data_IF_203289663999
#
_entry.id   IF_203289663999
#
_cell.length_a   1.000
_cell.length_b   1.000
_cell.length_c   1.000
_cell.angle_alpha   90.00
_cell.angle_beta   90.00
_cell.angle_gamma   90.00
#
_symmetry.space_group_name_H-M   'P 1'
#
loop_
_entity.id
_entity.type
_entity.pdbx_description
1 polymer ?
#
# COMPACT_ATOMS: atom_id res chain seq x y z
N UNK A 1 -12.02 -0.83 21.21
CA UNK A 1 -10.49 -1.31 21.81
C UNK A 1 -9.66 -0.07 21.73
N UNK A 2 -9.20 -0.26 22.89
CA UNK A 2 -8.59 1.47 23.20
C UNK A 2 -6.54 0.08 22.19
N UNK A 3 -6.28 1.34 21.46
CA UNK A 3 -5.28 0.58 20.63
C UNK A 3 -4.22 1.25 21.36
N UNK A 4 -3.48 0.09 21.96
CA UNK A 4 -1.87 0.45 22.87
C UNK A 4 -0.92 1.35 22.13
N UNK A 5 -0.50 2.67 22.60
CA UNK A 5 0.01 3.12 21.97
C UNK A 5 1.40 3.50 23.27
N UNK A 6 2.70 3.85 22.78
CA UNK A 6 3.97 4.06 23.51
C UNK A 6 4.09 5.59 23.80
N UNK A 7 4.50 5.69 22.12
CA UNK A 7 5.19 6.99 21.78
C UNK A 7 4.24 7.66 20.68
N UNK A 8 4.09 8.80 20.58
CA UNK A 8 3.80 9.61 19.44
C UNK A 8 4.76 10.51 18.94
N UNK A 9 5.05 10.77 17.83
CA UNK A 9 6.34 11.75 17.03
C UNK A 9 5.18 12.73 16.52
N UNK A 10 5.46 14.14 16.64
CA UNK A 10 5.00 14.96 15.38
C UNK A 10 5.86 16.24 15.50
N UNK A 11 5.35 16.77 14.11
CA UNK A 11 6.11 18.46 14.17
C UNK A 11 5.64 19.12 15.00
N UNK A 12 4.65 19.00 15.11
CA UNK A 12 3.87 19.89 16.47
C UNK A 12 3.25 19.20 17.25
N UNK A 13 2.56 19.63 18.79
CA UNK A 13 1.26 19.44 18.92
C UNK A 13 0.61 20.78 19.58
N UNK A 14 -0.56 20.97 19.47
CA UNK A 14 -1.22 21.85 19.98
C UNK A 14 -1.82 21.33 21.49
N UNK A 15 -2.39 22.24 22.26
CA UNK A 15 -2.87 22.55 23.28
C UNK A 15 -4.01 21.20 23.81
N UNK A 16 -5.10 20.94 22.93
CA UNK A 16 -6.16 19.99 22.90
C UNK A 16 -5.76 18.94 22.63
N UNK A 17 -4.54 18.35 21.68
CA UNK A 17 -4.54 16.70 21.32
C UNK A 17 -3.46 16.85 22.73
N UNK A 18 -2.53 17.61 22.86
CA UNK A 18 -1.75 17.33 24.46
C UNK A 18 -2.96 16.99 25.58
N UNK A 19 -3.99 17.65 25.77
CA UNK A 19 -4.85 17.30 26.37
C UNK A 19 -5.10 15.69 26.81
N UNK A 20 -5.43 15.44 25.36
CA UNK A 20 -6.36 14.25 24.67
C UNK A 20 -4.85 12.87 24.83
N UNK A 21 -3.84 13.15 25.02
CA UNK A 21 -2.79 12.09 24.95
C UNK A 21 -2.54 12.45 26.27
N UNK A 22 -2.31 12.89 27.35
CA UNK A 22 -2.22 12.86 28.57
C UNK A 22 -3.07 12.32 29.50
N UNK A 23 -4.18 12.01 28.86
CA UNK A 23 -4.89 11.03 29.47
C UNK A 23 -4.52 9.52 29.72
N UNK A 24 -3.46 9.05 28.91
CA UNK A 24 -2.94 7.97 28.87
C UNK A 24 -1.28 8.91 29.50
N UNK A 25 -0.82 7.99 31.14
CA UNK A 25 0.16 8.38 31.76
C UNK A 25 1.74 7.94 31.08
N UNK A 26 1.65 7.09 30.58
CA UNK A 26 2.74 6.21 30.04
C UNK A 26 3.00 6.74 28.55
N UNK A 27 2.46 7.60 28.07
CA UNK A 27 2.57 8.18 26.29
C UNK A 27 3.28 8.92 26.36
N UNK A 28 4.43 8.76 25.77
CA UNK A 28 5.56 9.91 25.20
C UNK A 28 5.19 10.74 23.97
N UNK A 29 5.19 11.70 24.25
CA UNK A 29 4.24 13.06 23.27
C UNK A 29 6.33 13.37 22.99
N UNK A 30 6.80 13.30 21.37
CA UNK A 30 7.68 13.78 20.93
C UNK A 30 7.59 14.57 19.85
N UNK A 31 7.99 16.16 20.18
CA UNK A 31 7.65 17.09 19.19
C UNK A 31 8.94 17.01 18.41
N UNK A 32 8.90 16.88 17.40
CA UNK A 32 10.27 17.06 16.22
C UNK A 32 10.54 17.54 15.15
N UNK A 33 11.17 18.48 14.53
CA UNK A 33 11.18 19.38 13.56
C UNK A 33 11.25 18.05 12.35
N UNK A 34 10.15 17.71 11.60
CA UNK A 34 11.14 16.92 9.96
C UNK A 34 11.67 17.57 8.96
N UNK A 35 11.79 18.74 9.08
CA UNK A 35 12.40 19.68 7.81
C UNK A 35 11.32 20.58 7.87
N UNK A 36 11.18 21.51 7.26
CA UNK A 36 10.41 22.52 6.10
C UNK A 36 9.38 21.32 5.25
N UNK A 37 8.42 20.86 5.48
CA UNK A 37 7.34 20.04 4.93
C UNK A 37 6.91 21.17 3.65
N UNK A 38 7.04 21.98 3.79
CA UNK A 38 6.48 23.44 2.99
C UNK A 38 6.95 23.30 1.26
N UNK A 39 8.45 22.79 1.18
CA UNK A 39 9.31 22.29 0.40
C UNK A 39 9.37 21.09 0.03
N UNK A 40 8.73 20.67 -0.75
CA UNK A 40 9.00 19.16 -1.45
C UNK A 40 10.60 19.25 -0.90
N UNK A 41 11.44 18.67 -0.11
CA UNK A 41 12.64 18.07 0.03
C UNK A 41 12.78 17.49 -1.03
N UNK A 42 13.11 18.16 -2.44
CA UNK A 42 13.57 17.27 -3.26
C UNK A 42 14.46 15.91 -3.25
N UNK A 43 13.59 14.70 -2.78
CA UNK A 43 14.25 13.57 -2.46
C UNK A 43 15.55 13.48 -3.43
N UNK A 44 16.73 13.89 -2.56
CA UNK A 44 17.69 13.72 -3.05
C UNK A 44 18.30 12.17 -3.56
N UNK A 45 18.39 12.07 -4.87
CA UNK A 45 18.47 10.47 -5.66
C UNK A 45 19.16 10.13 -5.30
N UNK A 46 20.75 10.52 -4.51
CA UNK A 46 21.57 9.79 -3.69
C UNK A 46 21.14 9.08 -2.55
N UNK A 47 19.70 9.08 -1.56
CA UNK A 47 19.67 9.06 -0.47
C UNK A 47 19.70 7.01 -0.69
N UNK A 48 20.84 7.08 0.09
CA UNK A 48 21.49 5.71 -0.05
C UNK A 48 20.84 4.62 1.32
N UNK A 49 20.44 3.53 0.68
CA UNK A 49 19.69 2.71 2.53
C UNK A 49 21.05 1.44 2.52
N UNK A 50 21.32 1.10 3.96
CA UNK A 50 22.68 0.71 4.07
C UNK A 50 22.01 -0.79 4.40
N UNK A 51 22.57 -1.97 4.87
CA UNK A 51 22.06 -3.08 5.27
C UNK A 51 23.04 -4.09 5.69
N UNK A 52 23.60 -4.29 6.90
CA UNK A 52 24.40 -5.55 7.20
C UNK A 52 24.20 -6.85 6.94
N UNK A 53 25.20 -7.23 6.04
CA UNK A 53 25.49 -8.51 5.49
C UNK A 53 26.32 -9.18 6.33
N UNK A 54 26.80 -11.09 6.51
CA UNK A 54 27.42 -10.99 6.95
C UNK A 54 29.01 -10.42 6.81
N UNK A 55 29.66 -10.03 7.34
CA UNK A 55 31.13 -9.30 6.62
C UNK A 55 31.10 -8.73 5.99
N UNK A 56 29.99 -7.71 5.42
CA UNK A 56 30.01 -6.89 4.53
C UNK A 56 28.80 -5.84 4.95
N UNK A 57 28.48 -5.09 3.76
CA UNK A 57 27.55 -3.75 3.75
C UNK A 57 26.79 -3.83 2.60
N UNK A 58 25.54 -3.64 2.39
CA UNK A 58 24.81 -3.90 1.28
C UNK A 58 24.04 -2.38 1.15
N UNK A 59 24.77 -1.64 0.49
CA UNK A 59 24.59 -0.34 -0.36
C UNK A 59 23.29 -0.53 -1.60
N UNK A 60 21.96 0.33 -1.76
CA UNK A 60 21.26 0.27 -2.26
C UNK A 60 20.53 1.49 -2.43
N UNK A 61 20.55 2.22 -2.91
CA UNK A 61 19.40 3.50 -3.84
C UNK A 61 18.20 3.23 -2.96
N UNK A 62 17.63 4.00 -2.01
CA UNK A 62 16.46 4.41 -1.74
C UNK A 62 15.08 4.35 -2.20
N UNK A 63 14.09 3.23 -2.21
CA UNK A 63 12.97 3.08 -3.07
C UNK A 63 11.94 3.88 -2.64
N UNK A 64 11.99 4.65 -3.82
CA UNK A 64 10.81 5.47 -3.77
C UNK A 64 9.53 5.78 -4.53
N UNK A 65 8.46 5.79 -3.94
CA UNK A 65 7.19 5.93 -4.49
C UNK A 65 6.99 7.07 -5.54
N UNK A 66 8.05 7.34 -5.98
CA UNK A 66 7.58 8.32 -7.21
C UNK A 66 6.30 8.88 -7.81
N UNK A 67 5.65 7.97 -8.10
CA UNK A 67 4.35 7.01 -9.27
C UNK A 67 3.11 7.93 -8.29
N UNK A 68 3.48 8.04 -7.11
CA UNK A 68 2.16 7.90 -6.36
C UNK A 68 2.60 9.32 -5.55
N UNK A 69 3.59 10.37 -6.09
CA UNK A 69 3.48 11.48 -5.10
C UNK A 69 1.87 12.28 -5.96
N UNK A 70 1.81 12.56 -7.15
CA UNK A 70 0.56 13.24 -7.72
C UNK A 70 -0.27 12.78 -7.64
N UNK A 71 -1.52 13.28 -7.09
CA UNK A 71 -3.09 12.86 -7.47
C UNK A 71 -3.13 11.18 -8.59
N UNK A 72 -3.89 10.27 -8.98
CA UNK A 72 -4.13 9.58 -10.26
C UNK A 72 -5.76 9.64 -10.15
N UNK A 73 -5.49 10.34 -11.87
CA UNK A 73 -7.09 10.75 -12.21
C UNK A 73 -6.86 10.42 -13.52
N UNK A 74 -7.65 9.76 -14.72
CA UNK A 74 -8.48 9.15 -15.25
C UNK A 74 -7.49 10.48 -16.77
N UNK A 75 -7.46 12.11 -16.44
CA UNK A 75 -7.03 12.59 -17.25
C UNK A 75 -5.46 12.99 -16.84
N UNK A 76 -4.60 12.12 -15.86
CA UNK A 76 -3.17 12.27 -15.39
C UNK A 76 -3.12 11.19 -14.64
N UNK A 77 -2.58 10.45 -15.30
CA UNK A 77 -1.94 9.47 -14.74
C UNK A 77 -0.07 9.65 -14.93
N UNK A 78 0.38 9.28 -13.96
CA UNK A 78 1.85 9.15 -14.27
C UNK A 78 2.87 8.25 -15.14
N UNK A 79 3.79 8.90 -15.88
CA UNK A 79 4.24 7.78 -16.47
C UNK A 79 4.07 6.09 -16.31
N UNK A 80 4.18 4.57 -17.02
CA UNK A 80 3.93 3.85 -16.76
C UNK A 80 2.70 3.34 -15.73
N UNK A 81 2.10 3.89 -15.77
CA UNK A 81 0.36 3.82 -15.52
C UNK A 81 -0.67 3.50 -16.38
N UNK A 82 -1.21 2.46 -15.97
CA UNK A 82 -2.22 2.09 -16.89
C UNK A 82 -3.50 1.32 -16.03
N UNK A 83 -4.53 1.15 -16.86
CA UNK A 83 -6.06 0.66 -16.83
C UNK A 83 -5.63 -0.17 -17.50
N UNK A 84 -5.50 -2.40 -17.31
CA UNK A 84 -5.58 -3.28 -18.21
C UNK A 84 -6.81 -3.99 -18.61
N UNK A 85 -8.21 -3.55 -17.54
CA UNK A 85 -9.33 -4.35 -17.89
C UNK A 85 -10.04 -3.26 -18.42
N UNK A 86 -10.94 -3.98 -18.67
CA UNK A 86 -12.22 -3.05 -19.36
C UNK A 86 -12.96 -2.21 -18.47
N UNK A 87 -13.07 -2.72 -17.62
CA UNK A 87 -13.89 -1.52 -16.19
C UNK A 87 -12.69 -0.65 -16.22
N UNK A 88 -12.57 0.85 -16.22
CA UNK A 88 -12.04 1.89 -15.74
C UNK A 88 -12.50 2.04 -13.74
N UNK A 89 -11.37 2.21 -13.20
CA UNK A 89 -11.79 2.55 -11.68
C UNK A 89 -12.32 4.22 -11.19
N UNK A 90 -13.45 3.78 -11.15
CA UNK A 90 -14.41 5.25 -10.52
C UNK A 90 -13.22 6.08 -9.83
N UNK A 91 -13.68 7.50 -9.38
CA UNK A 91 -13.22 8.29 -9.00
C UNK A 91 -13.04 8.28 -7.75
N UNK A 92 -13.59 7.37 -6.62
CA UNK A 92 -12.95 7.28 -4.91
C UNK A 92 -12.01 5.97 -5.01
N UNK A 93 -12.23 5.06 -6.11
CA UNK A 93 -11.30 3.82 -6.37
C UNK A 93 -9.77 4.39 -6.99
N UNK A 94 -9.80 5.42 -7.84
CA UNK A 94 -8.50 6.02 -7.78
C UNK A 94 -7.74 6.55 -6.79
N UNK A 95 -8.29 7.37 -5.66
CA UNK A 95 -8.02 7.72 -4.75
C UNK A 95 -7.41 6.73 -3.73
N UNK A 96 -8.03 5.78 -3.66
CA UNK A 96 -8.10 4.76 -2.81
C UNK A 96 -6.90 3.63 -2.94
N UNK A 97 -6.81 3.58 -4.51
CA UNK A 97 -5.83 2.47 -5.18
C UNK A 97 -3.81 3.23 -5.04
N UNK A 98 -4.14 4.74 -5.07
CA UNK A 98 -2.90 5.35 -4.69
C UNK A 98 -2.48 5.52 -3.87
N UNK A 99 -3.72 5.48 -2.51
CA UNK A 99 -3.13 5.41 -1.10
C UNK A 99 -2.83 3.68 -0.86
N UNK A 100 -3.60 2.39 -1.16
CA UNK A 100 -3.01 1.37 -1.06
C UNK A 100 -1.91 1.14 -1.85
N UNK A 101 -1.43 1.49 -3.18
CA UNK A 101 -0.25 1.74 -3.54
C UNK A 101 1.11 2.17 -2.85
N UNK A 102 0.79 3.34 -2.15
CA UNK A 102 1.57 3.97 -1.18
C UNK A 102 2.09 3.65 0.08
N UNK A 103 1.25 3.10 0.89
CA UNK A 103 1.16 2.06 1.89
C UNK A 103 1.85 0.48 1.68
N UNK A 104 1.45 0.12 0.66
CA UNK A 104 1.91 -1.65 -0.23
C UNK A 104 3.58 -1.42 -0.38
N UNK A 105 4.17 0.02 -0.66
CA UNK A 105 5.59 -0.11 -0.53
C UNK A 105 6.32 -0.31 0.49
N UNK A 106 5.79 -0.08 1.41
CA UNK A 106 6.10 -0.07 2.92
C UNK A 106 6.02 -0.98 3.75
N UNK A 107 4.79 -2.22 2.96
CA UNK A 107 5.08 -3.56 4.04
C UNK A 107 5.71 -4.45 3.46
N UNK A 108 6.56 -5.40 4.44
CA UNK A 108 7.33 -6.47 4.30
C UNK A 108 6.49 -7.23 3.10
N UNK A 109 7.11 -7.67 1.86
CA UNK A 109 7.54 -8.28 0.67
C UNK A 109 7.05 -9.96 1.10
N UNK A 110 6.27 -10.80 0.93
CA UNK A 110 5.58 -10.58 -0.45
C UNK A 110 4.49 -10.04 0.29
N UNK A 111 3.58 -8.76 0.07
CA UNK A 111 2.59 -8.28 0.47
C UNK A 111 0.93 -7.99 -0.49
N UNK A 112 -0.28 -7.75 0.08
CA UNK A 112 -1.04 -7.95 -0.36
C UNK A 112 -1.92 -7.02 0.31
N UNK A 113 -2.49 -5.72 0.03
CA UNK A 113 -3.32 -4.88 0.85
C UNK A 113 -4.59 -4.76 0.67
N UNK A 114 -5.33 -4.47 1.80
CA UNK A 114 -6.96 -3.88 1.03
C UNK A 114 -6.93 -2.30 2.13
N UNK A 115 -7.55 -1.40 0.74
CA UNK A 115 -8.22 -0.24 1.56
C UNK A 115 -8.92 0.21 1.23
N UNK A 116 -9.64 1.56 1.69
CA UNK A 116 -10.69 2.58 1.33
C UNK A 116 -9.73 3.97 1.03
N UNK A 117 -10.58 4.83 0.98
CA UNK A 117 -9.70 6.40 0.33
C UNK A 117 -9.14 6.62 1.57
N UNK A 118 -9.06 6.22 3.24
CA UNK A 118 -8.79 6.98 3.64
C UNK A 118 -7.81 6.17 4.71
N UNK A 119 -8.20 4.79 4.75
CA UNK A 119 -7.55 3.81 5.82
C UNK A 119 -7.04 2.49 5.13
N UNK A 120 -6.19 1.79 5.87
CA UNK A 120 -6.18 0.44 5.91
C UNK A 120 -6.72 -0.35 6.37
N UNK A 121 -7.46 -1.46 5.62
CA UNK A 121 -8.50 -2.14 6.28
C UNK A 121 -7.71 -3.45 6.37
N UNK A 122 -7.05 -4.15 5.98
CA UNK A 122 -5.86 -5.55 6.39
C UNK A 122 -4.69 -5.16 5.08
N UNK A 123 -4.08 -5.92 5.83
CA UNK A 123 -2.55 -6.68 5.40
C UNK A 123 -2.09 -7.85 5.87
N UNK A 124 -2.06 -8.37 4.12
CA UNK A 124 -0.96 -9.71 4.81
C UNK A 124 0.22 -9.25 4.01
N UNK A 125 1.14 -9.48 4.98
CA UNK A 125 2.55 -9.12 4.75
C UNK A 125 3.54 -10.63 5.44
N UNK A 126 4.66 -10.12 4.36
CA UNK A 126 5.77 -11.41 4.71
C UNK A 126 5.42 -12.65 4.27
N UNK A 127 4.46 -12.81 3.46
CA UNK A 127 3.73 -13.90 3.25
C UNK A 127 5.13 -14.55 1.77
N UNK A 128 5.27 -16.11 1.54
CA UNK A 128 5.43 -16.90 0.99
C UNK A 128 5.27 -16.64 -0.62
N UNK A 129 3.88 -16.67 -0.93
CA UNK A 129 2.95 -16.55 -1.87
C UNK A 129 1.86 -15.10 -2.04
N UNK A 130 1.70 -15.10 -2.99
CA UNK A 130 0.59 -13.42 -3.16
C UNK A 130 -0.93 -14.17 -2.73
N UNK A 131 -1.51 -15.31 -2.94
CA UNK A 131 -2.35 -15.86 -2.74
C UNK A 131 -2.46 -16.17 -1.11
N UNK A 132 -1.57 -16.05 -0.19
CA UNK A 132 -1.13 -16.54 0.51
C UNK A 132 -1.73 -14.88 1.48
N UNK A 133 -1.04 -14.07 0.80
CA UNK A 133 -0.64 -13.04 1.65
C UNK A 133 -2.38 -12.44 1.23
N UNK A 134 -3.20 -12.57 0.51
CA UNK A 134 -4.27 -11.86 0.21
C UNK A 134 -4.96 -12.64 1.46
N UNK A 135 -5.17 -13.95 2.07
CA UNK A 135 -5.48 -14.96 2.92
C UNK A 135 -5.74 -14.68 4.55
N UNK A 136 -4.23 -14.17 4.47
CA UNK A 136 -3.87 -13.57 5.62
C UNK A 136 -4.67 -12.46 6.25
N UNK A 137 -4.51 -11.55 4.92
CA UNK A 137 -5.48 -10.33 5.25
C UNK A 137 -6.69 -10.15 5.55
N UNK A 138 -7.43 -11.23 4.68
CA UNK A 138 -8.86 -11.39 4.68
C UNK A 138 -9.08 -12.47 6.14
N UNK A 139 -8.16 -13.29 6.49
CA UNK A 139 -8.63 -13.57 7.78
C UNK A 139 -8.31 -12.57 9.00
N UNK A 140 -7.51 -11.57 8.87
CA UNK A 140 -7.22 -11.10 9.82
C UNK A 140 -8.27 -9.48 9.82
N UNK A 141 -9.10 -9.19 8.35
CA UNK A 141 -10.00 -8.33 8.73
C UNK A 141 -11.09 -9.32 9.02
N UNK A 142 -11.59 -10.51 8.68
CA UNK A 142 -12.48 -11.07 9.90
C UNK A 142 -12.52 -11.15 11.25
N UNK A 143 -11.13 -11.59 11.59
CA UNK A 143 -10.81 -11.77 12.82
C UNK A 143 -10.93 -10.17 13.37
N UNK A 144 -10.71 -8.96 13.19
CA UNK A 144 -10.93 -7.59 13.60
C UNK A 144 -12.33 -7.23 13.06
N UNK A 145 -13.33 -8.15 12.40
CA UNK A 145 -14.64 -7.48 12.13
C UNK A 145 -14.73 -6.60 11.10
N UNK A 146 -13.67 -6.28 10.25
CA UNK A 146 -13.79 -5.31 9.36
C UNK A 146 -14.37 -6.14 7.69
N UNK A 147 -14.90 -5.11 7.61
CA UNK A 147 -15.51 -5.53 5.96
C UNK A 147 -14.27 -4.99 5.05
N UNK A 148 -14.26 -5.85 3.95
CA UNK A 148 -13.98 -6.16 2.62
C UNK A 148 -14.33 -5.69 2.01
N UNK A 149 -15.58 -5.97 1.38
CA UNK A 149 -16.52 -4.93 0.49
C UNK A 149 -16.64 -3.91 0.23
N UNK A 150 -16.08 -3.91 -1.18
CA UNK A 150 -16.15 -2.33 -1.89
C UNK A 150 -14.76 -1.82 -1.34
N UNK A 151 -13.69 -2.31 -1.08
CA UNK A 151 -12.44 -2.00 -1.09
C UNK A 151 -11.41 -1.90 -2.60
N UNK A 152 -10.61 -1.52 -2.47
CA UNK A 152 -9.51 -1.89 -3.18
C UNK A 152 -8.10 -2.41 -2.48
N UNK A 153 -7.26 -3.19 -3.22
CA UNK A 153 -6.06 -3.64 -3.21
C UNK A 153 -4.83 -3.55 -3.74
N UNK A 154 -3.66 -3.46 -3.24
CA UNK A 154 -2.25 -3.14 -3.72
C UNK A 154 -1.61 -4.93 -3.54
N UNK A 155 -0.90 -4.70 -4.46
CA UNK A 155 0.11 -6.04 -4.52
C UNK A 155 1.36 -5.36 -4.88
N UNK A 156 2.70 -5.57 -4.28
CA UNK A 156 4.05 -5.42 -4.17
C UNK A 156 4.65 -6.05 -5.47
N UNK A 157 4.07 -7.06 -6.21
CA UNK A 157 4.72 -7.59 -7.30
C UNK A 157 3.61 -8.07 -7.92
N UNK A 158 3.62 -8.60 -9.10
CA UNK A 158 2.25 -9.15 -10.02
C UNK A 158 1.77 -10.21 -9.68
N UNK A 159 0.84 -10.94 -9.92
CA UNK A 159 0.27 -11.75 -9.85
C UNK A 159 0.79 -12.96 -10.86
N UNK A 160 1.11 -14.12 -10.19
CA UNK A 160 1.81 -15.00 -11.15
C UNK A 160 0.55 -16.22 -11.60
N UNK A 161 -0.25 -16.07 -10.91
CA UNK A 161 -1.90 -17.11 -11.59
C UNK A 161 -3.05 -16.29 -10.95
N UNK A 162 -3.91 -16.59 -11.54
CA UNK A 162 -5.49 -15.99 -11.03
C UNK A 162 -5.93 -15.93 -9.88
N UNK A 163 -5.18 -16.81 -9.17
CA UNK A 163 -5.75 -17.25 -8.00
C UNK A 163 -5.79 -16.25 -6.44
N UNK A 164 -4.75 -15.51 -6.66
CA UNK A 164 -4.25 -14.40 -5.71
C UNK A 164 -5.64 -13.20 -6.44
N UNK A 165 -5.65 -13.26 -7.51
CA UNK A 165 -7.04 -12.20 -7.84
C UNK A 165 -8.54 -12.43 -8.05
N UNK A 166 -8.38 -13.80 -7.97
CA UNK A 166 -10.14 -14.97 -7.46
C UNK A 166 -10.56 -14.50 -6.10
N UNK A 167 -9.33 -14.59 -5.06
CA UNK A 167 -9.07 -14.84 -3.50
C UNK A 167 -9.81 -13.25 -3.16
N UNK A 168 -8.74 -12.02 -3.99
CA UNK A 168 -9.20 -10.38 -3.28
C UNK A 168 -10.86 -10.21 -3.63
N UNK A 169 -11.00 -10.64 -5.27
CA UNK A 169 -12.47 -10.45 -5.69
C UNK A 169 -13.56 -11.16 -4.92
N UNK A 170 -13.02 -12.38 -4.54
CA UNK A 170 -14.70 -13.08 -3.28
C UNK A 170 -14.23 -12.29 -2.28
N UNK A 171 -13.13 -11.74 -1.61
CA UNK A 171 -13.06 -11.06 -0.69
C UNK A 171 -13.87 -9.53 -0.57
N UNK A 172 -14.21 -8.62 -1.62
CA UNK A 172 -14.75 -8.12 -2.14
C UNK A 172 -14.16 -6.76 -2.43
N UNK A 173 -12.81 -6.74 -2.96
CA UNK A 173 -12.29 -5.98 -3.76
C UNK A 173 -12.69 -5.41 -4.99
N UNK A 174 -12.66 -4.08 -5.54
CA UNK A 174 -14.00 -3.67 -7.01
C UNK A 174 -12.39 -3.29 -7.48
N UNK A 175 -11.39 -3.17 -6.90
CA UNK A 175 -9.89 -2.80 -7.88
C UNK A 175 -9.26 -2.99 -7.21
N UNK A 176 -7.85 -3.23 -8.47
CA UNK A 176 -6.56 -3.40 -7.66
C UNK A 176 -5.19 -2.77 -8.49
N UNK A 177 -4.35 -2.47 -7.72
CA UNK A 177 -2.82 -2.18 -8.21
C UNK A 177 -1.93 -2.95 -8.20
N UNK A 178 -0.83 -3.35 -9.36
CA UNK A 178 0.25 -3.99 -9.12
C UNK A 178 1.35 -3.76 -10.37
N UNK A 179 2.30 -4.11 -10.83
CA UNK A 179 3.39 -3.94 -10.98
C UNK A 179 2.86 -4.25 -12.73
N UNK A 180 1.93 -5.75 -12.65
CA UNK A 180 2.38 -6.48 -14.00
C UNK A 180 3.74 -6.60 -14.68
N UNK A 181 4.20 -7.72 -15.85
CA UNK A 181 5.37 -7.83 -15.71
C UNK A 181 5.13 -9.88 -16.01
N UNK A 182 3.93 -10.22 -15.51
CA UNK A 182 4.39 -11.49 -15.36
C UNK A 182 3.55 -12.22 -17.02
N UNK A 183 4.54 -13.59 -17.26
CA UNK A 183 4.34 -13.85 -18.83
C UNK A 183 2.43 -14.84 -18.64
N UNK A 184 1.87 -14.61 -17.05
CA UNK A 184 0.46 -15.05 -17.19
C UNK A 184 -0.44 -13.29 -17.01
N UNK A 185 0.03 -12.08 -17.63
CA UNK A 185 -0.56 -10.84 -17.39
C UNK A 185 -2.42 -11.25 -18.23
N UNK A 186 -1.87 -11.65 -18.86
CA UNK A 186 -3.38 -11.62 -19.79
C UNK A 186 -4.40 -13.11 -19.55
N UNK A 187 -3.81 -13.73 -18.57
CA UNK A 187 -5.02 -14.55 -17.64
C UNK A 187 -5.35 -13.82 -16.46
N UNK A 188 -4.48 -13.62 -15.82
CA UNK A 188 -4.89 -12.36 -14.47
C UNK A 188 -5.84 -10.93 -15.17
N UNK A 189 -5.35 -10.70 -16.18
CA UNK A 189 -6.52 -9.27 -16.64
C UNK A 189 -7.78 -9.97 -17.21
N UNK A 190 -8.17 -10.90 -17.73
CA UNK A 190 -9.10 -12.31 -18.53
C UNK A 190 -10.04 -12.28 -16.85
N UNK A 191 -9.13 -12.99 -15.67
CA UNK A 191 -10.15 -13.05 -14.49
C UNK A 191 -10.53 -11.78 -13.95
N UNK A 192 -9.63 -10.70 -13.82
CA UNK A 192 -10.41 -9.28 -13.43
C UNK A 192 -11.77 -8.90 -13.94
N UNK A 193 -11.54 -8.95 -15.74
CA UNK A 193 -12.58 -8.35 -16.66
C UNK A 193 -14.00 -9.62 -16.01
N UNK A 194 -14.12 -10.55 -16.18
CA UNK A 194 -14.92 -11.49 -15.54
C UNK A 194 -15.41 -11.66 -14.31
N UNK A 195 -14.41 -10.95 -13.29
CA UNK A 195 -15.13 -10.22 -12.42
C UNK A 195 -15.52 -9.21 -11.91
N UNK A 196 -15.39 -8.33 -13.13
CA UNK A 196 -15.84 -6.82 -12.77
C UNK A 196 -14.64 -6.03 -11.90
N UNK A 197 -13.38 -6.68 -11.83
CA UNK A 197 -12.17 -5.83 -11.26
C UNK A 197 -11.74 -5.14 -11.77
N UNK A 198 -11.41 -3.55 -11.93
CA UNK A 198 -10.66 -2.64 -12.33
C UNK A 198 -8.96 -3.14 -11.53
N UNK A 199 -8.30 -2.94 -12.98
CA UNK A 199 -6.79 -3.16 -12.62
C UNK A 199 -5.97 -2.10 -13.56
N UNK A 200 -5.18 -1.31 -12.64
CA UNK A 200 -3.99 -1.21 -12.67
C UNK A 200 -2.50 -0.98 -12.35
N UNK A 201 -1.53 -1.18 -13.73
CA UNK A 201 -0.45 -1.79 -13.93
C UNK A 201 0.61 -0.27 -13.63
N UNK A 202 1.12 -0.30 -12.36
CA UNK A 202 1.83 0.58 -12.43
C UNK A 202 3.67 0.14 -12.78
N UNK A 203 3.95 -0.74 -13.62
CA UNK A 203 5.37 -0.92 -14.09
C UNK A 203 6.47 -0.93 -13.16
N UNK A 204 6.13 -1.08 -11.86
CA UNK A 204 6.89 -0.41 -10.81
C UNK A 204 6.60 -1.60 -9.82
N UNK A 205 8.33 -1.89 -9.28
CA UNK A 205 8.04 -2.87 -7.80
C UNK A 205 8.54 -2.29 -6.96
N UNK A 206 7.51 -2.66 -5.77
CA UNK A 206 8.55 -1.92 -4.33
C UNK A 206 8.57 -3.18 -3.55
N UNK A 207 9.76 -4.15 -3.61
CA UNK A 207 9.79 -4.90 -2.69
C UNK A 207 10.47 -4.93 -1.64
N UNK A 208 10.13 -5.13 -0.31
CA UNK A 208 10.75 -4.89 0.96
C UNK A 208 10.92 -6.21 2.14
N UNK A 209 12.25 -6.56 1.73
CA UNK A 209 12.70 -8.08 2.25
C UNK A 209 13.51 -8.03 3.72
#
# INVERSE_FOLDING_TARGET
MSTFIEAVIAPSADADALAVLAKKTNMRVVVASFGETGAAQAFRPADVEFRSILGAVLAQERDVVAEARAPWTPASLPDGLKVVTKRQPSADEWAALRFAWRVCAHVKSNTVIFTDARRTLAVGAGQMSRVDAVNVAVMKAAAAKVSLTGSVAASDAFFPFRDGLDALAKAGATAVVQPGGSVRDAEVIAAADEQGVAMVFTGKRHFRH
#
